data_IF_754234021977
#
_entry.id   IF_754234021977
#
_cell.length_a   1.000
_cell.length_b   1.000
_cell.length_c   1.000
_cell.angle_alpha   90.00
_cell.angle_beta   90.00
_cell.angle_gamma   90.00
#
_symmetry.space_group_name_H-M   'P 1'
#
loop_
_entity.id
_entity.type
_entity.pdbx_description
1 polymer ?
#
# COMPACT_ATOMS: atom_id res chain seq x y z
N UNK A 1 -10.68 -25.43 -46.60
CA UNK A 1 -10.47 -25.23 -45.18
C UNK A 1 -9.33 -23.97 -44.70
N UNK A 2 -8.40 -23.61 -45.63
CA UNK A 2 -8.11 -23.04 -44.74
C UNK A 2 -8.23 -21.76 -44.25
N UNK A 3 -9.09 -21.18 -44.64
CA UNK A 3 -10.61 -20.10 -43.88
C UNK A 3 -10.64 -20.19 -42.97
N UNK A 4 -11.02 -21.32 -42.25
CA UNK A 4 -11.65 -22.01 -40.76
C UNK A 4 -10.38 -22.00 -40.16
N UNK A 5 -9.13 -22.24 -40.78
CA UNK A 5 -8.04 -22.19 -40.01
C UNK A 5 -7.48 -21.28 -39.65
N UNK A 6 -7.55 -20.19 -40.25
CA UNK A 6 -6.95 -18.89 -40.43
C UNK A 6 -8.18 -18.15 -39.26
N UNK A 7 -9.47 -18.40 -39.36
CA UNK A 7 -10.46 -17.92 -38.24
C UNK A 7 -10.04 -18.61 -36.86
N UNK A 8 -10.09 -19.82 -37.13
CA UNK A 8 -9.47 -20.43 -35.36
C UNK A 8 -8.19 -19.64 -34.70
N UNK A 9 -7.06 -19.22 -35.69
CA UNK A 9 -6.06 -18.88 -35.60
C UNK A 9 -6.01 -16.98 -34.91
N UNK A 10 -7.32 -16.60 -35.55
CA UNK A 10 -7.06 -14.94 -36.05
C UNK A 10 -7.97 -15.09 -34.20
N UNK A 11 -9.15 -15.88 -33.89
CA UNK A 11 -9.77 -16.17 -32.52
C UNK A 11 -9.07 -15.93 -31.25
N UNK A 12 -7.86 -17.20 -31.50
CA UNK A 12 -6.76 -17.44 -30.53
C UNK A 12 -6.05 -16.21 -29.88
N UNK A 13 -5.68 -15.53 -31.32
CA UNK A 13 -4.50 -14.29 -31.11
C UNK A 13 -5.41 -13.66 -30.17
N UNK A 14 -7.04 -13.32 -30.83
CA UNK A 14 -8.01 -12.36 -30.17
C UNK A 14 -7.99 -12.40 -28.50
N UNK A 15 -8.46 -14.01 -28.31
CA UNK A 15 -8.84 -14.09 -27.19
C UNK A 15 -7.33 -13.95 -26.07
N UNK A 16 -6.34 -14.43 -26.38
CA UNK A 16 -4.61 -14.05 -25.96
C UNK A 16 -4.35 -12.68 -25.64
N UNK A 17 -5.09 -11.52 -26.11
CA UNK A 17 -4.88 -10.14 -26.46
C UNK A 17 -6.02 -9.49 -25.39
N UNK A 18 -7.25 -9.99 -25.34
CA UNK A 18 -8.27 -9.86 -24.60
C UNK A 18 -7.59 -10.00 -22.75
N UNK A 19 -6.95 -12.01 -23.09
CA UNK A 19 -6.35 -11.99 -21.47
C UNK A 19 -5.36 -11.00 -21.20
N UNK A 20 -4.46 -10.52 -21.64
CA UNK A 20 -3.31 -9.17 -21.44
C UNK A 20 -4.07 -8.46 -21.30
N UNK A 21 -5.20 -7.64 -21.59
CA UNK A 21 -5.70 -6.20 -22.10
C UNK A 21 -6.36 -6.18 -19.98
N UNK A 22 -6.73 -7.69 -20.31
CA UNK A 22 -7.98 -7.68 -18.22
C UNK A 22 -6.63 -8.09 -17.55
N UNK A 23 -5.87 -8.42 -17.64
CA UNK A 23 -5.02 -9.07 -16.41
C UNK A 23 -4.46 -7.32 -16.32
N UNK A 24 -3.66 -6.23 -17.15
CA UNK A 24 -3.31 -5.45 -16.67
C UNK A 24 -4.07 -4.61 -16.24
N UNK A 25 -5.72 -4.16 -16.33
CA UNK A 25 -6.31 -3.60 -15.99
C UNK A 25 -6.44 -3.87 -14.60
N UNK A 26 -6.52 -5.17 -14.30
CA UNK A 26 -6.52 -5.55 -12.82
C UNK A 26 -5.11 -4.95 -12.32
N UNK A 27 -4.12 -5.54 -12.77
CA UNK A 27 -2.57 -5.32 -12.24
C UNK A 27 -3.20 -3.53 -11.94
N UNK A 28 -3.40 -2.71 -12.47
CA UNK A 28 -3.58 -1.12 -12.24
C UNK A 28 -4.14 -0.64 -11.05
N UNK A 29 -5.70 -1.74 -10.87
CA UNK A 29 -6.67 -1.66 -9.95
C UNK A 29 -5.77 -1.70 -8.62
N UNK A 30 -5.46 -3.10 -8.39
CA UNK A 30 -4.83 -3.74 -7.63
C UNK A 30 -3.30 -2.95 -6.94
N UNK A 31 -2.66 -2.21 -7.85
CA UNK A 31 -1.59 -0.46 -7.80
C UNK A 31 -2.88 0.56 -6.83
N UNK A 32 -3.66 0.66 -7.60
CA UNK A 32 -4.44 2.24 -7.30
C UNK A 32 -5.04 1.64 -5.60
N UNK A 33 -5.57 0.66 -5.61
CA UNK A 33 -6.09 0.20 -4.16
C UNK A 33 -4.81 0.19 -2.63
N UNK A 34 -3.52 -0.57 -3.40
CA UNK A 34 -2.41 -0.46 -2.53
C UNK A 34 -2.42 0.74 -1.79
N UNK A 35 -2.03 1.73 -3.17
CA UNK A 35 -1.60 2.77 -2.96
C UNK A 35 -2.75 3.49 -1.28
N UNK A 36 -3.99 3.59 -1.87
CA UNK A 36 -4.91 3.76 -0.87
C UNK A 36 -5.12 3.04 0.29
N UNK A 37 -5.08 1.80 0.52
CA UNK A 37 -4.42 1.41 1.67
C UNK A 37 -3.55 1.84 2.43
N UNK A 38 -2.26 1.82 2.17
CA UNK A 38 -0.79 2.57 2.32
C UNK A 38 -1.35 3.70 2.82
N UNK A 39 -1.97 4.87 2.22
CA UNK A 39 -1.95 6.05 2.81
C UNK A 39 -3.03 6.34 3.78
N UNK A 40 -3.78 5.41 3.81
CA UNK A 40 -5.49 5.04 4.70
C UNK A 40 -4.45 4.32 6.18
N UNK A 41 -3.56 3.42 6.38
CA UNK A 41 -2.74 2.85 7.22
C UNK A 41 -1.63 3.76 7.75
N UNK A 42 -1.14 4.31 6.87
CA UNK A 42 -0.04 5.56 7.63
C UNK A 42 -0.85 6.78 8.29
N UNK A 43 -1.74 6.67 7.58
CA UNK A 43 -2.81 7.87 8.35
C UNK A 43 -3.58 7.85 10.06
N UNK A 44 -3.78 6.44 9.89
CA UNK A 44 -4.42 5.83 10.72
C UNK A 44 -3.57 5.40 12.55
N UNK A 45 -1.95 5.26 11.80
CA UNK A 45 -0.97 5.08 12.19
C UNK A 45 -0.36 6.82 13.01
N UNK A 46 -0.73 7.50 11.93
CA UNK A 46 -0.07 8.58 12.60
C UNK A 46 -1.12 9.66 13.55
N UNK A 47 -2.01 9.22 13.16
CA UNK A 47 -3.21 9.15 14.51
C UNK A 47 -3.62 8.60 15.90
N UNK A 48 -2.57 7.80 16.09
CA UNK A 48 -2.00 7.28 17.34
C UNK A 48 -1.26 8.16 18.05
N UNK A 49 -1.58 9.57 19.19
CA UNK A 49 -1.57 9.60 20.05
C UNK A 49 -0.85 8.97 21.48
N UNK A 50 0.31 9.31 21.90
CA UNK A 50 0.55 8.82 23.33
C UNK A 50 -0.36 10.13 24.16
N UNK A 51 -1.43 9.27 24.67
CA UNK A 51 -1.94 10.18 25.65
C UNK A 51 -1.26 10.80 26.93
N UNK A 52 -0.13 10.19 27.21
CA UNK A 52 0.72 10.98 28.95
C UNK A 52 1.75 12.30 28.14
N UNK A 53 2.12 12.24 27.06
CA UNK A 53 2.95 13.00 25.99
C UNK A 53 1.83 14.05 25.92
N UNK A 54 0.73 14.10 25.03
CA UNK A 54 -0.61 14.75 24.78
C UNK A 54 -0.96 15.80 26.40
N UNK A 55 -1.45 14.77 27.56
CA UNK A 55 -1.90 15.68 28.80
C UNK A 55 -0.83 16.60 28.97
N UNK A 56 0.93 16.45 28.88
CA UNK A 56 2.42 17.13 29.07
C UNK A 56 2.61 18.35 27.71
N UNK A 57 1.08 18.57 27.41
CA UNK A 57 1.37 19.51 25.77
C UNK A 57 2.32 19.19 24.95
N UNK A 58 2.54 17.96 24.70
CA UNK A 58 3.64 17.80 23.62
C UNK A 58 2.74 16.63 22.76
N UNK A 59 3.00 16.89 21.48
CA UNK A 59 2.07 15.87 20.54
C UNK A 59 3.25 14.64 19.63
N UNK A 60 2.95 14.07 20.39
CA UNK A 60 3.83 12.51 20.38
C UNK A 60 3.02 11.14 20.09
N UNK A 61 3.55 10.71 18.67
CA UNK A 61 2.76 9.54 18.05
C UNK A 61 3.46 8.22 19.04
N UNK A 62 2.66 6.67 19.58
CA UNK A 62 3.01 6.10 20.02
C UNK A 62 3.09 5.24 19.03
N UNK A 63 4.58 4.85 19.44
CA UNK A 63 5.01 3.67 18.26
C UNK A 63 4.43 2.57 18.08
N UNK A 64 4.22 1.87 18.98
CA UNK A 64 3.72 0.18 19.53
C UNK A 64 2.29 0.47 19.00
N UNK A 65 1.48 1.28 19.42
CA UNK A 65 0.18 1.51 18.76
C UNK A 65 0.08 1.71 17.68
N UNK A 66 0.93 2.73 17.00
CA UNK A 66 0.68 3.15 15.33
C UNK A 66 1.32 1.67 14.43
N UNK A 67 2.34 0.71 15.12
CA UNK A 67 2.20 0.02 14.58
C UNK A 67 1.05 -1.41 13.81
N UNK A 68 0.02 -1.10 15.28
CA UNK A 68 -0.83 -2.53 15.16
C UNK A 68 -2.01 -1.98 14.60
N UNK A 69 -2.08 -0.54 14.39
CA UNK A 69 -3.22 0.30 13.88
C UNK A 69 -2.89 0.69 12.22
N UNK A 70 -1.59 0.42 11.90
CA UNK A 70 -0.97 0.34 10.59
C UNK A 70 -1.40 -1.04 9.66
N UNK A 71 -0.93 -1.97 10.49
CA UNK A 71 -1.37 -3.23 9.92
C UNK A 71 -2.76 -3.65 9.31
N UNK A 72 -3.47 -3.04 10.94
CA UNK A 72 -4.93 -3.53 10.57
C UNK A 72 -5.56 -2.63 9.67
N UNK A 73 -4.93 -1.51 9.42
CA UNK A 73 -5.60 -0.84 8.85
C UNK A 73 -5.16 -1.12 6.78
N UNK A 74 -4.12 -1.32 7.46
CA UNK A 74 -3.12 -1.98 6.02
C UNK A 74 -4.32 -3.10 5.14
N UNK A 75 -4.45 -4.67 5.90
CA UNK A 75 -5.50 -5.60 5.90
C UNK A 75 -6.59 -5.17 5.37
N UNK A 76 -7.59 -4.02 6.51
CA UNK A 76 -8.87 -4.09 5.88
C UNK A 76 -8.56 -3.35 4.54
N UNK A 77 -7.83 -2.53 3.74
CA UNK A 77 -8.09 -1.70 2.75
C UNK A 77 -7.55 -2.87 1.69
N UNK A 78 -6.96 -3.57 1.65
CA UNK A 78 -6.26 -4.70 0.95
C UNK A 78 -7.25 -5.40 0.63
N UNK A 79 -8.21 -5.54 2.20
CA UNK A 79 -8.83 -6.72 1.65
C UNK A 79 -10.36 -6.64 2.12
N UNK A 80 -11.36 -6.29 1.33
CA UNK A 80 -12.86 -5.88 1.76
C UNK A 80 -13.52 -7.18 2.05
N UNK A 81 -14.18 -6.98 2.74
CA UNK A 81 -15.31 -7.91 3.56
C UNK A 81 -15.40 -9.35 2.53
N UNK A 82 -15.79 -9.16 1.67
CA UNK A 82 -16.09 -10.05 0.74
C UNK A 82 -14.63 -10.69 0.21
N UNK A 83 -14.00 -10.08 0.23
CA UNK A 83 -12.35 -11.25 -0.13
C UNK A 83 -11.96 -11.91 1.10
N UNK A 84 -12.57 -11.47 2.09
CA UNK A 84 -11.66 -12.04 3.11
C UNK A 84 -12.38 -13.20 3.72
N UNK A 85 -13.78 -13.65 3.03
CA UNK A 85 -14.75 -14.95 2.80
C UNK A 85 -14.13 -15.81 2.36
N UNK A 86 -13.45 -15.51 1.45
CA UNK A 86 -12.98 -16.42 0.33
C UNK A 86 -12.29 -16.95 0.39
N UNK A 87 -11.28 -17.44 1.70
CA UNK A 87 -10.40 -17.92 2.01
C UNK A 87 -9.16 -17.43 1.36
N UNK A 88 -8.53 -16.26 0.72
CA UNK A 88 -7.80 -16.12 0.35
C UNK A 88 -6.14 -15.66 1.27
N UNK A 89 -5.60 -16.90 1.26
CA UNK A 89 -4.25 -16.79 2.11
C UNK A 89 -3.86 -15.69 2.49
N UNK A 90 -4.04 -14.90 3.38
CA UNK A 90 -2.80 -13.78 4.14
C UNK A 90 -1.83 -14.40 4.08
N UNK A 91 -0.88 -13.87 3.04
CA UNK A 91 0.81 -14.30 3.12
C UNK A 91 1.88 -13.40 2.23
N UNK A 92 1.69 -13.92 0.98
CA UNK A 92 2.64 -13.69 0.00
C UNK A 92 2.55 -12.27 -1.05
N UNK A 93 1.09 -11.43 -0.88
CA UNK A 93 1.13 -10.71 -1.79
C UNK A 93 0.92 -8.81 -1.22
N UNK A 94 1.66 -8.79 -0.02
CA UNK A 94 1.53 -7.28 0.77
C UNK A 94 2.31 -7.63 2.26
N UNK A 95 3.62 -7.09 1.86
CA UNK A 95 4.54 -6.88 3.51
C UNK A 95 5.15 -5.58 3.74
N UNK A 96 4.76 -5.14 4.84
CA UNK A 96 5.19 -3.74 5.22
C UNK A 96 7.27 -4.11 5.37
N UNK A 97 7.82 -3.54 4.40
CA UNK A 97 9.27 -3.60 4.72
C UNK A 97 9.78 -2.39 5.51
N UNK A 98 8.88 -1.17 5.55
CA UNK A 98 8.91 0.03 6.48
C UNK A 98 8.05 0.58 7.19
N UNK A 99 8.23 0.80 8.48
CA UNK A 99 7.22 1.72 9.50
C UNK A 99 8.21 2.66 10.06
N UNK A 100 8.04 3.63 9.56
CA UNK A 100 9.46 4.40 10.60
C UNK A 100 7.98 5.67 11.46
N UNK A 101 8.24 5.66 12.46
CA UNK A 101 7.67 7.04 13.42
C UNK A 101 8.29 8.22 13.38
N UNK A 102 7.87 9.34 12.94
CA UNK A 102 9.06 10.18 13.18
C UNK A 102 8.18 11.03 14.27
N UNK A 103 8.79 11.83 14.94
CA UNK A 103 8.34 12.23 16.93
C UNK A 103 8.71 13.39 16.51
N UNK A 104 8.70 14.19 18.02
CA UNK A 104 9.50 14.83 18.75
C UNK A 104 10.94 15.38 18.53
N UNK A 105 11.76 13.94 18.51
CA UNK A 105 12.82 14.01 18.65
C UNK A 105 13.42 14.76 17.66
N UNK A 106 12.97 14.66 16.12
CA UNK A 106 13.63 15.65 15.14
C UNK A 106 13.21 17.14 15.04
N UNK A 107 13.75 17.38 14.43
CA UNK A 107 13.80 19.31 14.58
C UNK A 107 12.71 19.09 13.37
N UNK A 108 11.73 19.65 13.00
CA UNK A 108 10.60 20.03 11.86
C UNK A 108 10.61 21.48 11.55
N UNK A 109 10.95 21.72 10.11
CA UNK A 109 10.91 20.98 9.30
C UNK A 109 11.69 19.95 8.95
N UNK A 110 11.52 18.50 8.57
CA UNK A 110 12.27 17.20 8.79
C UNK A 110 12.45 16.82 7.71
N UNK A 111 13.13 16.57 6.72
CA UNK A 111 13.43 16.07 5.59
C UNK A 111 13.78 14.40 5.87
N UNK A 112 12.65 13.52 5.59
CA UNK A 112 13.00 12.10 5.84
C UNK A 112 13.30 11.11 4.52
N UNK A 113 14.36 10.77 4.67
CA UNK A 113 15.16 10.25 3.08
C UNK A 113 15.52 8.65 3.66
N UNK A 114 15.30 7.61 2.78
CA UNK A 114 15.27 6.31 2.61
C UNK A 114 15.99 6.40 0.99
N UNK A 115 17.17 5.92 0.90
CA UNK A 115 17.90 5.93 -0.44
C UNK A 115 17.29 4.30 -0.86
N UNK A 116 17.68 3.39 -0.18
CA UNK A 116 17.87 2.23 0.00
C UNK A 116 16.19 2.23 -1.70
N UNK A 117 15.13 2.73 -1.13
CA UNK A 117 13.63 2.58 -1.45
C UNK A 117 13.77 4.00 -3.09
N UNK A 118 14.52 4.63 -2.65
CA UNK A 118 14.20 6.51 -3.64
C UNK A 118 13.04 6.97 -2.72
N UNK A 119 13.33 7.27 -1.82
CA UNK A 119 12.01 7.76 -1.32
C UNK A 119 12.32 9.03 -0.72
N UNK A 120 12.02 10.18 -0.58
CA UNK A 120 12.15 11.37 -0.03
C UNK A 120 10.87 12.25 0.17
N UNK A 121 10.86 12.26 1.16
CA UNK A 121 9.25 13.81 2.22
C UNK A 121 9.81 14.72 3.12
N UNK A 122 9.29 15.60 3.47
CA UNK A 122 9.79 16.84 3.97
C UNK A 122 8.30 16.68 4.77
N UNK A 123 8.47 16.62 6.08
CA UNK A 123 7.35 16.42 7.29
C UNK A 123 7.84 17.79 8.26
N UNK A 124 6.25 18.21 8.73
CA UNK A 124 6.82 19.99 9.24
C UNK A 124 5.70 19.56 10.29
N UNK A 125 5.80 18.02 10.60
CA UNK A 125 5.14 17.98 11.92
C UNK A 125 5.69 16.08 12.13
N UNK A 126 5.52 15.70 13.78
CA UNK A 126 5.46 14.25 13.95
C UNK A 126 4.43 13.40 13.18
N UNK A 127 5.08 12.29 12.23
CA UNK A 127 4.48 11.92 11.35
C UNK A 127 4.58 10.53 10.99
N UNK A 128 4.11 9.57 10.29
CA UNK A 128 4.40 7.98 9.70
C UNK A 128 4.78 8.32 8.73
N UNK A 129 5.96 7.19 8.63
CA UNK A 129 6.20 6.55 7.01
C UNK A 129 5.59 5.30 6.73
N UNK A 130 5.28 4.53 5.91
CA UNK A 130 4.95 3.29 5.62
C UNK A 130 5.65 2.96 4.53
N UNK A 131 6.07 2.24 4.13
CA UNK A 131 6.63 1.58 2.71
C UNK A 131 6.03 0.16 2.53
N UNK A 132 5.25 -0.50 1.73
CA UNK A 132 4.79 -1.74 1.37
C UNK A 132 5.28 -2.29 0.13
N UNK A 133 6.11 -3.48 0.45
CA UNK A 133 5.87 -4.55 -0.96
C UNK A 133 4.78 -5.34 -1.11
N UNK A 134 4.17 -5.04 -2.63
CA UNK A 134 3.03 -5.47 -3.07
C UNK A 134 3.16 -6.20 -4.03
N UNK A 135 3.43 -7.42 -3.99
CA UNK A 135 3.35 -8.56 -5.25
C UNK A 135 1.46 -9.12 -5.77
N UNK A 136 1.73 -8.82 -6.93
CA UNK A 136 0.71 -8.93 -8.11
C UNK A 136 0.72 -10.61 -8.42
N UNK A 137 -0.12 -11.74 -8.43
CA UNK A 137 0.14 -12.67 -9.14
C UNK A 137 -0.85 -12.25 -10.88
N UNK A 138 -0.51 -12.69 -11.72
CA UNK A 138 -1.05 -12.60 -12.83
C UNK A 138 -1.97 -13.68 -12.98
N UNK A 139 -3.62 -13.44 -13.54
CA UNK A 139 -4.43 -14.51 -13.28
C UNK A 139 -4.23 -15.69 -14.91
N UNK A 140 -2.82 -14.92 -15.95
CA UNK A 140 -2.66 -15.84 -16.50
C UNK A 140 -0.70 -15.63 -16.77
N UNK A 141 -0.71 -16.65 -16.80
CA UNK A 141 0.98 -17.45 -17.25
C UNK A 141 1.89 -17.10 -18.35
N UNK A 142 1.05 -16.02 -18.73
CA UNK A 142 1.38 -15.02 -20.18
C UNK A 142 2.81 -14.42 -19.90
N UNK A 143 2.70 -13.84 -18.38
CA UNK A 143 4.24 -13.13 -17.63
C UNK A 143 4.28 -13.21 -16.94
N UNK A 144 5.50 -12.99 -16.03
CA UNK A 144 5.64 -12.78 -14.66
C UNK A 144 4.84 -11.94 -13.85
N UNK A 145 4.85 -12.04 -12.66
CA UNK A 145 4.42 -11.64 -11.45
C UNK A 145 4.81 -10.07 -11.27
N UNK A 146 3.75 -8.94 -11.30
CA UNK A 146 4.43 -7.81 -10.67
C UNK A 146 4.39 -7.29 -9.46
N UNK A 147 5.48 -6.96 -9.09
CA UNK A 147 5.91 -6.37 -7.49
C UNK A 147 6.12 -4.62 -7.45
N UNK A 148 5.55 -3.93 -6.58
CA UNK A 148 5.98 -2.88 -6.24
C UNK A 148 5.76 -2.81 -4.99
N UNK A 149 7.00 -1.25 -4.85
CA UNK A 149 7.30 -0.90 -3.44
C UNK A 149 6.18 1.03 -3.33
N UNK A 150 5.10 0.13 -2.62
CA UNK A 150 4.12 1.01 -2.63
C UNK A 150 4.28 2.24 -0.89
N UNK A 151 4.62 3.54 -1.00
CA UNK A 151 4.92 4.14 -0.69
C UNK A 151 3.75 5.39 0.64
N UNK A 152 3.57 5.68 1.16
CA UNK A 152 2.71 6.18 1.95
C UNK A 152 3.86 7.25 2.69
N UNK A 153 2.97 8.68 3.14
CA UNK A 153 3.59 8.77 4.82
C UNK A 153 2.34 9.64 5.20
N UNK A 154 2.08 10.05 6.59
CA UNK A 154 0.66 11.20 6.70
C UNK A 154 1.57 11.29 8.39
N UNK A 155 1.14 12.88 8.11
CA UNK A 155 1.53 14.01 9.29
C UNK A 155 0.02 13.94 10.33
N UNK A 156 0.59 14.04 11.46
CA UNK A 156 -0.42 13.99 12.26
C UNK A 156 -0.88 15.47 12.43
N UNK A 157 -2.48 15.16 11.79
CA UNK A 157 -3.32 16.25 11.98
C UNK A 157 -4.33 16.52 13.14
N UNK A 158 -4.25 17.71 13.72
CA UNK A 158 -4.55 18.17 14.47
C UNK A 158 -5.35 19.35 14.12
N UNK A 159 -6.87 18.45 13.66
CA UNK A 159 -8.28 19.07 13.39
C UNK A 159 -8.94 19.43 14.74
N UNK A 160 -8.16 19.26 15.63
CA UNK A 160 -9.30 19.58 17.03
C UNK A 160 -8.95 21.03 17.89
N UNK A 161 -8.28 21.76 17.36
CA UNK A 161 -7.47 23.18 18.08
C UNK A 161 -8.75 24.32 17.13
#
# INVERSE_FOLDING_TARGET
MYKLLLLSLFTVVWMMMQALQTDSQMAIQTLFHGKHAVNRAAHAAAQQLDMTSLANGALHIDEQRAAVEADRYLIANLYPEEHRQNGAELGEEATVIVLDVINSEQRFPYTYRRPEYNYEVTLHRPAVVMIVRLRYQRAFSVMEPVEWEIKGAAELVSDWL
#
